data_IF_907922959909
#
_entry.id   IF_907922959909
#
_cell.length_a   1.000
_cell.length_b   1.000
_cell.length_c   1.000
_cell.angle_alpha   90.00
_cell.angle_beta   90.00
_cell.angle_gamma   90.00
#
_symmetry.space_group_name_H-M   'P 1'
#
loop_
_entity.id
_entity.type
_entity.pdbx_description
1 polymer ?
#
# COMPACT_ATOMS: atom_id res chain seq x y z
N UNK A 1 22.06 -3.31 23.19
CA UNK A 1 21.35 -2.18 23.25
C UNK A 1 20.28 -1.95 21.86
N UNK A 2 19.31 -2.65 21.52
CA UNK A 2 18.38 -2.46 20.44
C UNK A 2 17.77 -1.39 20.33
N UNK A 3 18.31 -0.34 19.42
CA UNK A 3 17.40 0.82 19.04
C UNK A 3 16.34 0.22 18.30
N UNK A 4 15.09 0.46 18.48
CA UNK A 4 14.08 0.04 17.72
C UNK A 4 13.76 1.34 17.06
N UNK A 5 13.75 0.70 15.72
CA UNK A 5 13.07 1.91 14.69
C UNK A 5 12.19 2.54 14.90
N UNK A 6 12.24 3.84 14.97
CA UNK A 6 10.82 4.31 15.54
C UNK A 6 9.80 3.78 13.88
N UNK A 7 8.48 3.24 14.63
CA UNK A 7 7.40 3.20 13.75
C UNK A 7 7.24 4.10 12.57
N UNK A 8 6.98 4.19 11.89
CA UNK A 8 7.50 4.75 10.10
C UNK A 8 6.93 6.19 10.19
N UNK A 9 7.32 6.62 9.30
CA UNK A 9 6.85 8.38 8.64
C UNK A 9 5.31 8.19 8.30
N UNK A 10 4.53 7.06 8.27
CA UNK A 10 3.43 7.38 7.79
C UNK A 10 2.12 6.29 8.43
N UNK A 11 1.27 7.35 8.76
CA UNK A 11 0.10 7.10 9.99
C UNK A 11 -0.46 5.45 9.73
N UNK A 12 -0.41 4.75 10.56
CA UNK A 12 -1.24 3.73 10.86
C UNK A 12 -2.80 3.84 11.09
N UNK A 13 -3.47 3.56 10.36
CA UNK A 13 -4.53 3.53 10.80
C UNK A 13 -5.63 2.03 11.29
N UNK A 14 -6.04 2.26 12.24
CA UNK A 14 -6.69 0.99 12.95
C UNK A 14 -8.12 0.95 12.29
N UNK A 15 -8.60 -0.35 10.93
CA UNK A 15 -10.19 -0.46 10.74
C UNK A 15 -10.76 -1.06 11.69
N UNK A 16 -11.62 -0.15 11.66
CA UNK A 16 -13.15 -0.30 13.07
C UNK A 16 -14.50 -0.44 12.50
N UNK A 17 -15.57 -1.40 13.22
CA UNK A 17 -16.55 -1.65 12.62
C UNK A 17 -17.68 -0.46 12.09
N UNK A 18 -16.71 0.71 12.88
CA UNK A 18 -18.55 1.80 12.25
C UNK A 18 -18.04 2.38 10.93
N UNK A 19 -16.76 1.65 10.39
CA UNK A 19 -16.38 2.50 8.92
C UNK A 19 -16.22 1.14 8.19
N UNK A 20 -15.48 0.21 8.56
CA UNK A 20 -15.64 -1.15 7.56
C UNK A 20 -14.65 -0.68 6.45
N UNK A 21 -13.65 -0.18 6.62
CA UNK A 21 -12.67 0.19 5.60
C UNK A 21 -12.50 -1.13 4.47
N UNK A 22 -12.36 -2.38 5.38
CA UNK A 22 -11.86 -3.82 4.27
C UNK A 22 -13.20 -3.57 3.38
N UNK A 23 -14.36 -3.53 3.94
CA UNK A 23 -15.43 -4.20 2.92
C UNK A 23 -15.86 -2.36 2.31
N UNK A 24 -15.57 -1.81 2.53
CA UNK A 24 -16.12 -0.14 1.75
C UNK A 24 -14.94 -0.47 0.86
N UNK A 25 -13.31 -0.67 0.68
CA UNK A 25 -12.75 -0.63 -0.71
C UNK A 25 -12.75 -2.50 -1.00
N UNK A 26 -13.31 -3.19 -1.25
CA UNK A 26 -13.37 -4.42 -1.29
C UNK A 26 -12.14 -5.44 -1.38
N UNK A 27 -10.80 -4.73 -0.44
CA UNK A 27 -9.88 -5.16 -0.60
C UNK A 27 -9.75 -6.97 -0.08
N UNK A 28 -8.59 -7.31 -0.59
CA UNK A 28 -8.27 -8.50 -0.22
C UNK A 28 -7.05 -8.67 0.78
N UNK A 29 -6.15 -9.84 1.67
CA UNK A 29 -5.36 -9.02 2.70
C UNK A 29 -4.12 -9.11 1.54
N UNK A 30 -3.17 -8.12 2.52
CA UNK A 30 -2.61 -7.12 1.68
C UNK A 30 -2.41 -6.87 0.37
N UNK A 31 -3.32 -5.99 0.09
CA UNK A 31 -3.42 -5.20 -0.92
C UNK A 31 -2.98 -3.91 -0.36
N UNK A 32 -2.13 -3.42 -1.54
CA UNK A 32 -1.49 -1.73 -1.76
C UNK A 32 -2.52 -1.33 -2.46
N UNK A 33 -3.18 -0.27 -2.25
CA UNK A 33 -4.31 0.60 -3.25
C UNK A 33 -3.71 1.79 -3.20
N UNK A 34 -2.81 2.03 -4.84
CA UNK A 34 -2.51 3.15 -4.91
C UNK A 34 -3.37 4.10 -6.04
N UNK A 35 -3.56 5.78 -5.18
CA UNK A 35 -4.52 6.36 -6.08
C UNK A 35 -3.70 7.40 -6.83
N UNK A 36 -4.26 7.97 -7.92
CA UNK A 36 -3.45 9.18 -8.14
C UNK A 36 -3.20 10.10 -7.69
N UNK A 37 -2.64 11.02 -8.27
CA UNK A 37 -2.23 12.72 -8.05
C UNK A 37 -4.27 13.49 -7.99
N UNK A 38 -5.48 12.87 -8.72
CA UNK A 38 -6.32 13.42 -8.33
C UNK A 38 -7.58 12.57 -7.29
N UNK A 39 -6.85 11.61 -6.36
CA UNK A 39 -7.01 10.70 -5.31
C UNK A 39 -8.70 10.03 -6.28
N UNK A 40 -7.83 9.49 -7.38
CA UNK A 40 -8.79 8.45 -7.84
C UNK A 40 -7.72 6.93 -7.66
N UNK A 41 -8.96 5.50 -7.27
CA UNK A 41 -8.01 4.86 -7.53
C UNK A 41 -7.56 4.21 -8.84
N UNK A 42 -6.06 3.53 -9.12
CA UNK A 42 -4.70 3.82 -10.41
C UNK A 42 -4.64 2.18 -10.43
N UNK A 43 -4.61 1.70 -9.26
CA UNK A 43 -4.08 0.12 -9.29
C UNK A 43 -4.19 -0.18 -7.83
N UNK A 44 -4.18 -1.63 -7.68
CA UNK A 44 -4.20 -2.35 -6.65
C UNK A 44 -2.82 -3.44 -6.67
N UNK A 45 -2.36 -3.67 -5.78
CA UNK A 45 -1.20 -4.65 -6.08
C UNK A 45 -1.42 -5.55 -4.87
N UNK A 46 -1.00 -6.63 -4.84
CA UNK A 46 -1.31 -7.43 -4.51
C UNK A 46 0.42 -8.08 -3.57
N UNK A 47 0.61 -8.00 -2.38
CA UNK A 47 1.70 -8.19 -1.92
C UNK A 47 1.91 -9.89 -1.74
N UNK A 48 0.67 -10.81 -1.12
CA UNK A 48 0.50 -12.39 -1.35
C UNK A 48 0.87 -12.95 -2.79
N UNK A 49 0.79 -12.22 -3.49
CA UNK A 49 1.22 -13.01 -5.25
C UNK A 49 2.50 -12.19 -5.67
N UNK A 50 2.96 -10.54 -4.97
CA UNK A 50 4.01 -10.24 -5.53
C UNK A 50 4.90 -9.90 -4.24
N UNK A 51 5.86 -10.93 -3.61
CA UNK A 51 6.77 -10.60 -2.50
C UNK A 51 7.84 -9.54 -2.47
N UNK A 52 7.75 -8.16 -1.66
CA UNK A 52 8.90 -7.36 -1.80
C UNK A 52 10.17 -7.65 -1.69
N UNK A 53 10.34 -9.05 -0.84
CA UNK A 53 11.76 -9.57 -0.85
C UNK A 53 12.44 -9.27 -2.31
N UNK A 54 11.64 -10.40 -3.05
CA UNK A 54 12.10 -10.06 -4.62
C UNK A 54 12.20 -8.57 -5.21
N UNK A 55 13.29 -8.20 -5.81
CA UNK A 55 13.80 -6.94 -6.30
C UNK A 55 12.97 -6.75 -7.71
N UNK A 56 12.59 -7.60 -8.44
CA UNK A 56 11.13 -7.38 -9.36
C UNK A 56 9.67 -7.03 -8.98
N UNK A 57 9.61 -7.34 -7.92
CA UNK A 57 8.32 -7.17 -7.43
C UNK A 57 8.09 -5.24 -6.48
N UNK A 58 9.45 -5.58 -5.94
CA UNK A 58 9.73 -4.12 -4.85
C UNK A 58 9.95 -3.37 -6.10
N UNK A 59 10.67 -3.26 -7.58
CA UNK A 59 10.78 -2.34 -8.75
C UNK A 59 9.42 -1.91 -8.95
N UNK A 60 8.78 -3.13 -9.80
CA UNK A 60 7.58 -3.13 -10.54
C UNK A 60 6.67 -2.29 -9.03
N UNK A 61 6.31 -2.49 -7.81
CA UNK A 61 5.24 -1.47 -6.79
C UNK A 61 5.82 0.07 -7.23
N UNK A 62 7.26 0.25 -6.98
CA UNK A 62 7.94 1.84 -7.01
C UNK A 62 7.64 2.10 -8.31
N UNK A 63 7.39 1.40 -9.79
CA UNK A 63 7.38 1.99 -10.72
C UNK A 63 5.89 2.58 -10.94
N UNK A 64 4.99 1.53 -10.43
CA UNK A 64 3.69 2.28 -9.89
C UNK A 64 3.05 3.30 -9.40
N UNK A 65 4.28 3.61 -8.13
CA UNK A 65 3.69 4.30 -7.18
C UNK A 65 4.39 5.87 -8.22
N UNK A 66 5.33 6.21 -8.78
CA UNK A 66 5.78 6.45 -9.27
C UNK A 66 5.23 7.35 -10.65
N UNK A 67 3.98 6.45 -11.30
CA UNK A 67 3.89 6.47 -12.66
C UNK A 67 2.40 7.10 -11.76
N UNK A 68 1.89 6.83 -10.83
CA UNK A 68 0.33 7.58 -10.58
C UNK A 68 0.62 8.67 -9.79
N UNK A 69 1.81 8.82 -9.44
CA UNK A 69 2.47 10.32 -9.53
C UNK A 69 2.77 11.36 -10.19
N UNK A 70 2.68 10.83 -11.29
CA UNK A 70 3.09 11.51 -12.58
C UNK A 70 4.26 11.90 -12.86
N UNK A 71 5.64 10.65 -11.65
CA UNK A 71 6.65 11.26 -11.85
C UNK A 71 7.57 10.42 -12.60
#
# INVERSE_FOLDING_TARGET
>A
MEVASTVASLPLLADVAEVDVWGLWAVTYRDVVILDASNHAYATYNLTEHDLQDPASYDELRSLLLAAGGL
#
